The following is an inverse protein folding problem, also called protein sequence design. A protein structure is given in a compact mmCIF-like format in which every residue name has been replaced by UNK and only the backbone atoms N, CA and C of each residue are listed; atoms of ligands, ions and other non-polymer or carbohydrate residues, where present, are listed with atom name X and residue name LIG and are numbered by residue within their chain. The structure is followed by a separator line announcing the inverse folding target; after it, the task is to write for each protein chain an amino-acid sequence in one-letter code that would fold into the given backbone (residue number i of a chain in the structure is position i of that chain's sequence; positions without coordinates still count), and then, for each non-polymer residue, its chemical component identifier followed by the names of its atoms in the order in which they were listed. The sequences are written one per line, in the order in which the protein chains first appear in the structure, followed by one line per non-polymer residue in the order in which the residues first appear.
data_IF_310413301589
#
_entry.id   IF_310413301589
#
_cell.length_a   1.000
_cell.length_b   1.000
_cell.length_c   1.000
_cell.angle_alpha   90.00
_cell.angle_beta   90.00
_cell.angle_gamma   90.00
#
_symmetry.space_group_name_H-M   'P 1'
#
loop_
_entity.id
_entity.type
_entity.pdbx_description
1 polymer ?
#
# COMPACT_ATOMS: atom_id res chain seq x y z
N UNK A 1 -8.06 -12.54 -15.52
CA UNK A 1 -8.41 -11.40 -15.20
C UNK A 1 -7.00 -11.16 -14.58
N UNK A 2 -6.10 -10.06 -15.34
CA UNK A 2 -4.55 -9.38 -14.72
C UNK A 2 -4.55 -8.97 -13.59
N UNK A 3 -4.48 -9.60 -12.20
CA UNK A 3 -4.05 -8.97 -11.22
C UNK A 3 -2.49 -8.81 -11.50
N UNK A 4 -1.86 -8.07 -12.30
CA UNK A 4 -0.93 -7.79 -11.96
C UNK A 4 0.05 -7.45 -10.50
N UNK A 5 1.06 -8.33 -10.06
CA UNK A 5 1.37 -7.97 -9.00
C UNK A 5 2.94 -6.81 -9.31
N UNK A 6 2.73 -6.45 -7.91
CA UNK A 6 3.89 -5.55 -7.57
C UNK A 6 5.39 -6.37 -7.54
N UNK A 7 6.38 -5.61 -8.08
CA UNK A 7 7.62 -5.94 -7.54
C UNK A 7 7.62 -5.89 -5.80
N UNK A 8 7.17 -5.03 -5.17
CA UNK A 8 7.25 -4.93 -3.80
C UNK A 8 6.35 -4.38 -3.40
N UNK A 9 5.44 -5.16 -2.26
CA UNK A 9 4.34 -4.59 -1.78
C UNK A 9 4.53 -3.37 -1.23
N UNK A 10 2.89 -2.95 -1.32
CA UNK A 10 2.65 -1.81 -0.58
C UNK A 10 2.25 -1.99 0.67
N UNK A 11 2.64 -1.57 1.84
CA UNK A 11 1.87 -1.36 2.93
C UNK A 11 1.61 -0.23 3.83
N UNK A 12 0.17 -0.54 3.85
CA UNK A 12 -0.56 0.43 4.66
C UNK A 12 -1.03 0.23 5.98
N UNK A 13 -1.72 2.00 6.87
CA UNK A 13 -2.06 1.49 7.94
C UNK A 13 -3.17 1.70 7.48
N UNK A 14 -4.31 0.53 8.13
CA UNK A 14 -6.01 0.83 7.55
C UNK A 14 -6.32 0.88 9.24
N UNK A 15 -7.79 1.34 8.89
CA UNK A 15 -8.53 1.63 10.24
C UNK A 15 -7.84 0.60 11.46
N UNK A 16 -8.14 1.03 12.72
CA UNK A 16 -8.05 0.24 13.71
C UNK A 16 -6.36 0.26 13.77
N UNK A 17 -5.56 0.65 12.81
CA UNK A 17 -4.32 0.18 13.07
C UNK A 17 -3.27 -0.73 13.04
N UNK A 18 -4.11 -1.47 12.14
CA UNK A 18 -3.64 -2.68 11.77
C UNK A 18 -2.85 -2.75 10.13
N UNK A 19 -1.37 -3.24 10.03
CA UNK A 19 -0.77 -2.96 8.54
C UNK A 19 -2.12 -4.01 7.60
N UNK A 20 -1.67 -3.21 6.34
CA UNK A 20 -2.42 -4.40 5.17
C UNK A 20 -1.53 -4.56 4.09
N UNK A 21 -0.99 -5.16 3.52
CA UNK A 21 -0.03 -5.14 2.47
C UNK A 21 -0.99 -5.58 0.93
N UNK A 22 -0.91 -4.60 0.20
CA UNK A 22 -1.22 -4.77 -1.12
C UNK A 22 -0.50 -4.93 -1.99
N UNK A 23 -0.73 -6.41 -3.02
CA UNK A 23 0.50 -6.98 -3.74
C UNK A 23 0.07 -6.90 -4.72
N UNK A 24 -1.11 -6.36 -5.30
CA UNK A 24 -1.62 -6.03 -6.83
C UNK A 24 -2.20 -4.79 -7.10
N UNK A 25 -2.01 -4.52 -8.26
CA UNK A 25 -3.17 -3.30 -8.59
C UNK A 25 -4.26 -3.06 -8.00
N UNK A 26 -4.94 -4.28 -8.21
CA UNK A 26 -6.30 -4.84 -7.79
C UNK A 26 -6.56 -4.24 -6.21
N UNK A 27 -5.59 -4.92 -5.56
CA UNK A 27 -5.82 -4.40 -3.70
C UNK A 27 -5.17 -3.14 -4.00
N UNK A 28 -4.24 -2.29 -4.29
CA UNK A 28 -4.41 -1.22 -4.38
C UNK A 28 -5.47 -0.23 -4.71
N UNK A 29 -6.39 -0.81 -6.16
CA UNK A 29 -7.07 0.00 -6.61
C UNK A 29 -8.26 -0.06 -5.72
N UNK A 30 -8.66 -1.63 -4.94
CA UNK A 30 -10.13 -1.28 -3.92
C UNK A 30 -9.97 -0.76 -2.92
N UNK A 31 -8.30 -0.57 -2.43
CA UNK A 31 -8.42 0.21 -1.43
C UNK A 31 -8.28 1.79 -1.31
N UNK A 32 -8.07 2.42 -2.60
CA UNK A 32 -7.92 3.98 -2.70
C UNK A 32 -9.61 4.21 -2.97
N UNK A 33 -10.39 3.32 -3.14
CA UNK A 33 -11.83 3.62 -3.88
C UNK A 33 -12.75 3.34 -2.23
N UNK A 34 -12.58 2.31 -1.54
CA UNK A 34 -12.70 2.24 -0.03
C UNK A 34 -12.36 3.83 0.69
N UNK A 35 -11.26 4.21 0.53
CA UNK A 35 -10.64 4.99 0.87
C UNK A 35 -11.64 6.81 1.17
N UNK A 36 -12.35 6.93 2.37
CA UNK A 36 -12.77 7.86 2.67
C UNK A 36 -12.17 9.05 2.82
N UNK A 37 -12.21 9.75 1.66
CA UNK A 37 -11.57 10.90 1.07
C UNK A 37 -12.28 11.52 0.19
N UNK A 38 -12.25 12.97 -0.15
CA UNK A 38 -12.15 13.69 -1.88
C UNK A 38 -10.37 14.41 -1.84
N UNK A 39 -9.31 13.92 -2.43
CA UNK A 39 -8.56 14.32 -2.32
C UNK A 39 -8.01 14.34 -3.18
N UNK A 40 -7.16 15.35 -4.49
CA UNK A 40 -6.82 15.19 -5.91
C UNK A 40 -5.67 13.97 -5.57
N UNK A 41 -4.80 13.61 -4.64
CA UNK A 41 -4.39 12.87 -4.48
C UNK A 41 -4.98 11.61 -4.93
N UNK A 42 -5.48 11.02 -4.16
CA UNK A 42 -6.92 10.04 -4.33
C UNK A 42 -7.09 9.81 -5.68
N UNK A 43 -7.95 10.62 -6.27
CA UNK A 43 -8.39 10.72 -7.59
C UNK A 43 -7.20 10.80 -8.94
N UNK A 44 -6.17 10.64 -8.32
CA UNK A 44 -4.83 10.79 -9.43
C UNK A 44 -4.55 8.84 -9.14
N UNK A 45 -4.40 8.57 -8.00
CA UNK A 45 -4.31 7.12 -7.26
C UNK A 45 -5.45 6.39 -8.19
N UNK A 46 -6.60 6.60 -7.96
CA UNK A 46 -7.94 5.88 -8.23
C UNK A 46 -7.42 6.06 -10.12
N UNK A 47 -7.05 6.89 -11.02
CA UNK A 47 -6.88 6.94 -12.41
C UNK A 47 -5.43 6.08 -12.73
N UNK A 48 -4.75 6.18 -11.88
CA UNK A 48 -3.32 5.31 -12.05
C UNK A 48 -3.53 4.10 -11.89
N UNK A 49 -4.55 3.75 -10.94
CA UNK A 49 -4.59 1.96 -10.87
C UNK A 49 -5.34 1.68 -11.66
N UNK A 50 -6.76 2.22 -12.64
CA UNK A 50 -7.44 1.69 -13.41
C UNK A 50 -7.21 2.63 -14.57
N UNK A 51 -5.90 2.68 -14.89
CA UNK A 51 -4.99 2.44 -16.22
C UNK A 51 -4.01 1.13 -16.36
N UNK A 52 -3.63 1.02 -15.28
CA UNK A 52 -2.85 -0.24 -14.75
C UNK A 52 -3.63 -1.46 -15.37
N UNK A 53 -4.93 -1.50 -15.09
CA UNK A 53 -5.96 -2.72 -14.92
C UNK A 53 -6.27 -2.42 -16.62
N UNK A 54 -6.19 -1.47 -17.45
CA UNK A 54 -6.99 -1.10 -18.96
C UNK A 54 -5.29 -2.07 -19.39
N UNK A 55 -4.28 -1.71 -18.38
CA UNK A 55 -2.78 -2.19 -19.51
C UNK A 55 -2.34 -0.96 -20.30
N UNK A 56 -2.46 0.15 -20.01
CA UNK A 56 -2.10 1.74 -20.37
C UNK A 56 -0.95 1.72 -19.72
N UNK A 57 -0.69 1.81 -18.61
CA UNK A 57 0.47 2.17 -17.60
C UNK A 57 0.71 0.44 -17.08
N UNK A 58 2.37 0.55 -17.04
CA UNK A 58 2.16 -0.22 -16.25
C UNK A 58 2.46 -0.42 -14.46
N UNK A 59 2.35 -1.33 -13.73
CA UNK A 59 1.95 -1.80 -12.40
C UNK A 59 2.65 -0.56 -11.49
N UNK A 60 4.34 -0.95 -12.15
CA UNK A 60 5.08 -0.14 -11.12
C UNK A 60 4.52 1.34 -10.80
N UNK A 61 4.30 1.90 -12.56
CA UNK A 61 3.80 3.37 -12.40
C UNK A 61 2.84 3.87 -11.75
N UNK A 62 1.56 2.70 -11.56
CA UNK A 62 0.37 2.61 -10.71
C UNK A 62 0.88 3.16 -9.55
N UNK A 63 1.64 2.04 -9.08
CA UNK A 63 2.46 1.87 -7.40
C UNK A 63 2.97 3.16 -7.27
N UNK A 64 4.07 3.90 -7.98
CA UNK A 64 4.65 4.89 -7.38
C UNK A 64 2.97 6.31 -7.12
N UNK A 65 2.56 6.13 -8.19
CA UNK A 65 1.51 6.79 -7.82
C UNK A 65 0.55 6.60 -6.53
N UNK A 66 0.53 5.78 -5.95
CA UNK A 66 -0.48 5.22 -5.24
C UNK A 66 0.39 5.40 -3.84
N UNK A 67 1.88 5.25 -3.52
CA UNK A 67 2.97 5.49 -2.64
C UNK A 67 2.61 7.07 -2.20
N UNK A 68 2.88 8.06 -3.49
CA UNK A 68 2.68 9.35 -3.10
C UNK A 68 1.40 9.63 -2.19
N UNK A 69 0.33 9.04 -2.54
CA UNK A 69 -0.99 8.96 -1.87
C UNK A 69 -0.83 8.88 -0.63
N UNK A 70 -0.59 7.63 -0.54
CA UNK A 70 -0.51 6.50 0.78
C UNK A 70 0.90 7.90 1.45
N UNK A 71 1.68 8.10 1.26
CA UNK A 71 2.54 9.14 2.21
C UNK A 71 1.91 11.05 2.23
N UNK A 72 1.34 11.15 1.58
CA UNK A 72 0.25 12.35 1.69
C UNK A 72 -0.84 12.23 2.60
N UNK A 73 -1.09 11.00 3.05
CA UNK A 73 -2.27 10.74 4.12
C UNK A 73 -1.50 10.51 5.20
N UNK A 74 -0.31 10.00 5.39
CA UNK A 74 0.26 9.65 6.48
C UNK A 74 0.23 7.94 6.73
N UNK A 75 -0.04 7.40 5.57
CA UNK A 75 -0.70 5.96 5.82
C UNK A 75 0.20 4.98 5.41
N UNK A 76 1.20 5.34 5.03
CA UNK A 76 2.27 4.27 4.36
C UNK A 76 2.91 3.76 5.55
N UNK A 77 3.28 2.93 5.25
CA UNK A 77 4.21 2.09 6.42
C UNK A 77 5.77 1.85 5.41
N UNK A 78 6.80 2.87 5.81
CA UNK A 78 7.99 2.34 5.16
C UNK A 78 8.85 1.14 5.49
N UNK A 79 9.25 0.40 4.67
CA UNK A 79 10.24 -0.68 4.87
C UNK A 79 11.40 -0.18 5.84
N UNK A 80 10.76 -0.13 6.97
CA UNK A 80 11.83 -0.14 8.52
C UNK A 80 11.07 0.65 9.67
N UNK A 81 9.81 0.86 9.89
CA UNK A 81 8.80 1.46 10.50
C UNK A 81 8.34 0.29 11.35
N UNK A 82 8.45 -0.47 11.14
CA UNK A 82 7.85 -1.80 12.51
C UNK A 82 9.41 -1.84 12.98
N UNK A 83 9.25 -1.74 13.97
CA UNK A 83 10.66 -2.06 15.27
C UNK A 83 10.48 -3.94 15.17
N UNK A 84 11.00 -4.70 15.34
CA UNK A 84 11.11 -5.97 15.74
C UNK A 84 10.28 -6.40 16.29
N UNK A 85 8.84 -6.76 16.35
CA UNK A 85 8.33 -7.28 17.64
C UNK A 85 9.07 -7.93 18.59
N UNK A 86 9.77 -7.38 19.31
CA UNK A 86 10.52 -8.14 20.59
C UNK A 86 10.75 -10.06 20.27
N UNK A 87 11.60 -10.28 19.11
CA UNK A 87 11.57 -11.94 19.28
C UNK A 87 12.62 -12.57 20.43
N UNK A 88 11.93 -13.30 20.90
CA UNK A 88 12.72 -14.17 22.36
C UNK A 88 12.96 -12.93 23.65
N UNK A 89 12.12 -13.25 24.22
CA UNK A 89 12.56 -13.28 25.95
C UNK A 89 13.56 -14.83 25.60
N UNK A 90 14.95 -14.66 25.77
CA UNK A 90 15.38 -16.41 26.58
C UNK A 90 15.43 -15.26 28.13
N UNK A 91 15.43 -15.94 28.81
CA UNK A 91 15.86 -15.92 30.27
C UNK A 91 17.14 -16.48 30.57
N UNK A 92 18.01 -15.80 31.11
CA UNK A 92 19.21 -16.39 31.37
C UNK A 92 19.10 -16.73 32.81
N UNK A 93 18.85 -18.06 32.33
CA UNK A 93 19.61 -18.54 33.67
C UNK A 93 20.85 -19.39 33.89
N UNK A 94 21.93 -18.70 35.06
CA UNK A 94 23.34 -19.12 35.34
C UNK A 94 23.14 -18.25 36.82
#
# INVERSE_FOLDING_TARGET
MLAKPFEKPIRVWVGMGFPRQLNTVVDAYQFVIDWCGNSPEQKAAIRACRAALAGDVDAETARGVFVAFARKKDILIEDGAIPPILGSAQPKHV
#
